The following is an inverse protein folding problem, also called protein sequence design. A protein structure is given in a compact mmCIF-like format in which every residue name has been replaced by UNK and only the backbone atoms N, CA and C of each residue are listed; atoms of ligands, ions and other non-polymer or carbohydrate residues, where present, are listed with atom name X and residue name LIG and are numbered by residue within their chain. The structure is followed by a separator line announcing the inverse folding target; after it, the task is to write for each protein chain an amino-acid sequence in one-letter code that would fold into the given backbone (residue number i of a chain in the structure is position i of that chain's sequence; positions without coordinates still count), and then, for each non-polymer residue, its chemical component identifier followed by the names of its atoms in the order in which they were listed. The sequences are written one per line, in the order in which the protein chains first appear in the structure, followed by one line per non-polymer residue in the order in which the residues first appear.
data_IF_664434018724
#
_entry.id   IF_664434018724
#
_cell.length_a   1.000
_cell.length_b   1.000
_cell.length_c   1.000
_cell.angle_alpha   90.00
_cell.angle_beta   90.00
_cell.angle_gamma   90.00
#
_symmetry.space_group_name_H-M   'P 1'
#
loop_
_entity.id
_entity.type
_entity.pdbx_description
1 polymer ?
#
# COMPACT_ATOMS: atom_id res chain seq x y z
N UNK A 1 -55.48 -30.71 -2.12
CA UNK A 1 -56.43 -31.13 -1.12
C UNK A 1 -56.28 -30.24 0.19
N UNK A 2 -57.29 -30.24 1.17
CA UNK A 2 -57.34 -29.19 1.90
C UNK A 2 -56.46 -29.79 3.51
N UNK A 3 -54.94 -28.28 3.43
CA UNK A 3 -54.29 -29.12 4.73
C UNK A 3 -54.79 -28.73 5.30
N UNK A 4 -54.62 -29.10 6.57
CA UNK A 4 -55.19 -29.08 7.57
C UNK A 4 -54.16 -29.64 9.16
N UNK A 5 -54.01 -29.25 10.10
CA UNK A 5 -53.08 -29.78 11.29
C UNK A 5 -52.91 -31.43 10.96
N UNK A 6 -54.48 -32.23 11.03
CA UNK A 6 -54.62 -33.25 10.95
C UNK A 6 -54.27 -34.27 9.43
N UNK A 7 -54.47 -33.66 8.43
CA UNK A 7 -54.08 -33.87 6.92
C UNK A 7 -52.72 -33.71 6.92
N UNK A 8 -51.77 -32.52 7.40
CA UNK A 8 -50.54 -32.72 7.25
C UNK A 8 -49.61 -33.25 8.61
N UNK A 9 -49.89 -33.61 9.36
CA UNK A 9 -49.51 -34.80 10.20
C UNK A 9 -49.26 -36.40 9.50
N UNK A 10 -50.26 -36.72 8.22
CA UNK A 10 -50.91 -37.52 8.29
C UNK A 10 -49.77 -37.76 6.45
N UNK A 11 -49.27 -37.21 6.39
CA UNK A 11 -48.80 -37.13 5.30
C UNK A 11 -47.31 -38.06 4.83
N UNK A 12 -47.61 -38.82 3.72
CA UNK A 12 -46.50 -39.52 3.89
C UNK A 12 -45.61 -39.97 2.54
N UNK A 13 -44.62 -39.85 2.34
CA UNK A 13 -44.22 -40.01 0.87
C UNK A 13 -44.38 -41.14 0.03
N UNK A 14 -45.02 -40.80 -1.34
CA UNK A 14 -45.99 -41.73 -2.18
C UNK A 14 -44.83 -42.93 -2.09
N UNK A 15 -45.28 -44.39 -2.53
CA UNK A 15 -44.50 -45.10 -2.53
C UNK A 15 -43.59 -44.78 -3.79
N UNK A 16 -42.32 -45.05 -4.44
CA UNK A 16 -41.20 -45.18 -5.13
C UNK A 16 -40.67 -43.82 -5.51
N UNK A 17 -41.37 -42.88 -5.05
CA UNK A 17 -40.77 -41.72 -4.78
C UNK A 17 -39.90 -40.51 -3.88
N UNK A 18 -38.62 -40.27 -4.23
CA UNK A 18 -38.06 -39.69 -3.32
C UNK A 18 -38.74 -38.16 -2.97
N UNK A 19 -39.31 -37.69 -3.89
CA UNK A 19 -39.51 -36.19 -3.45
C UNK A 19 -41.00 -36.32 -3.90
N UNK A 20 -42.13 -35.25 -2.85
CA UNK A 20 -43.46 -35.13 -3.77
C UNK A 20 -44.11 -33.60 -3.15
N UNK A 21 -44.77 -33.09 -3.82
CA UNK A 21 -45.63 -32.25 -3.67
C UNK A 21 -46.88 -32.43 -3.47
N UNK A 22 -47.49 -31.75 -2.53
CA UNK A 22 -48.64 -31.52 -1.65
C UNK A 22 -49.59 -30.28 -1.61
N UNK A 23 -49.94 -29.94 -2.73
CA UNK A 23 -50.61 -28.51 -2.05
C UNK A 23 -51.80 -28.26 -2.01
N UNK A 24 -52.16 -26.91 -1.10
CA UNK A 24 -53.35 -26.82 -0.91
C UNK A 24 -54.12 -26.71 -1.18
N UNK A 25 -55.15 -26.89 -1.21
CA UNK A 25 -56.43 -26.45 -2.22
C UNK A 25 -57.17 -25.23 -1.68
N UNK A 26 -57.07 -24.77 -0.64
CA UNK A 26 -57.27 -23.17 -0.35
C UNK A 26 -56.46 -21.88 -0.52
N UNK A 27 -55.51 -22.86 -0.68
CA UNK A 27 -54.15 -21.25 -0.91
C UNK A 27 -53.39 -21.80 -2.19
N UNK A 28 -53.94 -21.48 -3.24
CA UNK A 28 -53.00 -22.08 -4.99
C UNK A 28 -51.64 -21.32 -4.74
N UNK A 29 -50.85 -22.80 -5.18
CA UNK A 29 -49.49 -22.47 -4.45
C UNK A 29 -48.63 -22.51 -3.54
N UNK A 30 -49.50 -22.40 -2.47
CA UNK A 30 -49.35 -23.39 -1.21
C UNK A 30 -49.31 -24.57 -0.84
N UNK A 31 -47.95 -25.22 -0.35
CA UNK A 31 -48.11 -27.00 -0.31
C UNK A 31 -46.94 -27.25 0.84
N UNK A 32 -47.09 -28.56 0.89
CA UNK A 32 -45.77 -29.42 1.55
C UNK A 32 -45.01 -30.17 0.37
N UNK A 33 -43.64 -29.66 1.07
CA UNK A 33 -42.88 -31.06 -0.08
C UNK A 33 -42.00 -31.86 0.87
N UNK A 34 -42.48 -33.17 0.49
CA UNK A 34 -41.79 -34.41 1.15
C UNK A 34 -40.55 -34.90 0.70
N UNK A 35 -39.58 -35.07 1.13
CA UNK A 35 -38.07 -35.36 0.20
C UNK A 35 -37.56 -36.62 1.99
N UNK A 36 -37.60 -37.54 1.37
CA UNK A 36 -37.09 -39.18 2.52
C UNK A 36 -37.61 -38.68 3.66
N UNK A 37 -37.28 -38.21 5.31
CA UNK A 37 -37.63 -37.72 6.17
C UNK A 37 -38.06 -36.23 6.57
N UNK A 38 -38.33 -35.60 5.49
CA UNK A 38 -38.25 -34.00 5.50
C UNK A 38 -39.49 -34.00 4.85
N UNK A 39 -39.93 -32.44 5.90
CA UNK A 39 -41.21 -32.01 5.43
C UNK A 39 -41.27 -30.61 5.51
N UNK A 40 -41.32 -30.15 4.57
CA UNK A 40 -41.30 -28.62 4.70
C UNK A 40 -42.45 -28.20 3.76
N UNK A 41 -42.60 -26.60 4.73
CA UNK A 41 -43.81 -25.90 3.61
C UNK A 41 -42.85 -25.31 2.53
N UNK A 42 -43.50 -25.02 1.73
CA UNK A 42 -43.28 -24.07 0.44
C UNK A 42 -44.50 -23.37 -0.10
N UNK A 43 -44.02 -22.34 -1.08
CA UNK A 43 -44.75 -21.53 -1.82
C UNK A 43 -44.02 -21.74 -3.40
N UNK A 44 -44.77 -21.33 -4.37
CA UNK A 44 -44.82 -21.02 -5.69
C UNK A 44 -45.33 -20.29 -6.14
N UNK A 45 -44.96 -19.12 -6.94
CA UNK A 45 -45.28 -18.67 -7.69
C UNK A 45 -44.95 -17.84 -8.75
N UNK A 46 -45.62 -17.32 -10.10
CA UNK A 46 -44.59 -16.92 -10.98
C UNK A 46 -44.22 -15.34 -10.46
N UNK A 47 -43.14 -15.09 -11.09
CA UNK A 47 -42.66 -13.66 -11.39
C UNK A 47 -42.16 -13.41 -13.21
N UNK A 48 -42.81 -12.49 -13.73
CA UNK A 48 -42.60 -12.28 -14.98
C UNK A 48 -42.84 -13.91 -15.79
N UNK A 49 -41.92 -14.01 -16.23
CA UNK A 49 -41.38 -15.54 -17.01
C UNK A 49 -41.20 -16.67 -16.25
N UNK A 50 -40.36 -16.24 -15.40
CA UNK A 50 -39.64 -17.44 -14.11
C UNK A 50 -40.89 -17.90 -13.24
N UNK A 51 -40.88 -19.15 -13.29
CA UNK A 51 -41.31 -19.35 -11.77
C UNK A 51 -40.47 -19.91 -11.05
N UNK A 52 -40.91 -19.90 -9.66
CA UNK A 52 -40.14 -19.36 -8.29
C UNK A 52 -40.54 -20.48 -7.63
N UNK A 53 -39.83 -20.79 -6.43
CA UNK A 53 -40.56 -21.83 -5.80
C UNK A 53 -39.69 -21.73 -4.14
N UNK A 54 -39.86 -21.41 -3.33
CA UNK A 54 -39.25 -21.40 -2.12
C UNK A 54 -39.77 -22.27 -0.61
N UNK A 55 -38.97 -22.53 0.17
CA UNK A 55 -38.97 -23.40 1.62
C UNK A 55 -39.77 -22.21 2.24
N UNK A 56 -40.79 -22.15 3.26
CA UNK A 56 -40.99 -21.45 4.07
C UNK A 56 -40.40 -22.04 5.68
N UNK A 57 -39.87 -23.34 5.29
CA UNK A 57 -39.51 -23.86 7.23
C UNK A 57 -40.00 -25.46 6.76
N UNK A 58 -39.56 -25.97 8.17
CA UNK A 58 -40.11 -27.47 8.32
C UNK A 58 -41.50 -27.12 9.58
N UNK A 59 -42.20 -28.34 9.09
CA UNK A 59 -43.60 -28.67 9.44
C UNK A 59 -43.55 -28.33 11.04
N UNK A 60 -42.70 -29.26 11.66
CA UNK A 60 -42.83 -29.02 12.95
C UNK A 60 -41.91 -28.16 13.84
N UNK A 61 -41.31 -26.75 12.90
CA UNK A 61 -41.75 -25.82 13.59
C UNK A 61 -42.45 -24.36 13.25
N UNK A 62 -43.05 -24.57 12.23
CA UNK A 62 -43.19 -23.16 11.55
C UNK A 62 -44.88 -23.99 11.60
N UNK A 63 -45.76 -23.27 12.16
CA UNK A 63 -47.54 -24.12 12.40
C UNK A 63 -48.16 -23.48 10.30
N UNK A 64 -49.16 -24.40 10.69
CA UNK A 64 -49.87 -24.33 9.32
C UNK A 64 -50.53 -23.10 8.77
N UNK A 65 -50.90 -22.47 9.97
CA UNK A 65 -51.39 -20.79 10.06
C UNK A 65 -50.21 -20.00 9.63
N UNK A 66 -48.94 -19.90 10.52
CA UNK A 66 -47.94 -18.96 10.12
C UNK A 66 -47.57 -19.59 8.45
N UNK A 67 -47.35 -20.55 8.29
CA UNK A 67 -46.78 -20.99 6.83
C UNK A 67 -48.10 -20.27 5.84
N UNK A 68 -49.20 -20.34 5.86
CA UNK A 68 -50.42 -20.01 5.03
C UNK A 68 -50.09 -18.19 5.23
N UNK A 69 -49.77 -17.80 6.66
CA UNK A 69 -49.80 -16.35 6.45
C UNK A 69 -48.07 -15.80 5.74
N UNK A 70 -47.18 -16.39 5.60
CA UNK A 70 -45.77 -16.11 4.97
C UNK A 70 -46.21 -15.85 3.34
N UNK A 71 -47.10 -16.98 3.65
CA UNK A 71 -47.50 -17.67 1.60
C UNK A 71 -48.10 -16.52 0.87
N UNK A 72 -49.31 -16.04 2.17
CA UNK A 72 -49.84 -14.79 0.91
C UNK A 72 -49.21 -13.48 1.39
N UNK A 73 -48.53 -13.37 1.88
CA UNK A 73 -47.14 -11.79 1.79
C UNK A 73 -46.55 -12.35 1.20
N UNK A 74 -45.67 -13.21 0.76
CA UNK A 74 -45.58 -13.54 -0.43
C UNK A 74 -46.18 -13.00 -2.01
N UNK A 75 -47.26 -13.76 -1.44
CA UNK A 75 -48.34 -14.03 -2.91
C UNK A 75 -48.57 -12.19 -3.00
N UNK A 76 -48.70 -11.27 -2.39
CA UNK A 76 -49.01 -10.39 -2.31
C UNK A 76 -47.85 -9.03 -2.81
N UNK A 77 -46.54 -9.28 -2.25
CA UNK A 77 -45.55 -8.76 -3.04
C UNK A 77 -45.47 -9.08 -4.45
N UNK A 78 -45.66 -10.31 -4.95
CA UNK A 78 -46.07 -10.58 -6.69
C UNK A 78 -46.65 -9.57 -7.14
N UNK A 79 -47.74 -9.57 -6.22
CA UNK A 79 -49.36 -8.92 -7.49
C UNK A 79 -48.46 -7.18 -7.21
N UNK A 80 -47.68 -7.02 -5.77
CA UNK A 80 -47.23 -5.55 -6.51
C UNK A 80 -46.17 -5.04 -6.72
N UNK A 81 -45.95 -6.20 -7.68
CA UNK A 81 -44.31 -6.45 -8.37
C UNK A 81 -43.09 -6.00 -8.07
N UNK A 82 -42.78 -6.99 -6.75
CA UNK A 82 -41.91 -7.45 -6.01
C UNK A 82 -41.51 -8.42 -6.05
N UNK A 83 -40.31 -9.03 -6.40
CA UNK A 83 -39.85 -10.51 -6.43
C UNK A 83 -39.25 -11.02 -5.19
N UNK A 84 -39.71 -11.40 -4.50
CA UNK A 84 -39.79 -11.95 -3.14
C UNK A 84 -38.05 -12.48 -2.63
N UNK A 85 -37.65 -13.29 -4.01
CA UNK A 85 -36.78 -13.99 -4.08
C UNK A 85 -35.50 -13.01 -4.12
N UNK A 86 -35.81 -12.00 -5.27
CA UNK A 86 -34.41 -10.98 -5.07
C UNK A 86 -34.41 -10.03 -3.80
N UNK A 87 -35.75 -9.89 -3.42
CA UNK A 87 -35.15 -9.12 -2.28
C UNK A 87 -34.43 -9.30 -1.36
N UNK A 88 -34.65 -10.93 -0.75
CA UNK A 88 -33.89 -12.17 0.31
C UNK A 88 -32.84 -11.92 -0.28
N UNK A 89 -32.45 -11.93 -1.88
CA UNK A 89 -30.96 -12.26 -1.99
C UNK A 89 -29.95 -10.99 -2.40
N UNK A 90 -31.13 -9.86 -2.23
CA UNK A 90 -30.14 -8.67 -1.72
C UNK A 90 -30.04 -8.15 -0.13
N UNK A 91 -30.98 -8.69 0.78
CA UNK A 91 -31.14 -8.60 2.24
C UNK A 91 -29.93 -9.66 2.47
N UNK A 92 -29.81 -10.86 2.08
CA UNK A 92 -28.52 -11.86 2.29
C UNK A 92 -27.32 -11.14 1.98
N UNK A 93 -26.76 -10.02 0.47
CA UNK A 93 -25.86 -9.93 0.45
C UNK A 93 -25.41 -8.73 1.36
N UNK A 94 -26.21 -7.82 1.74
CA UNK A 94 -26.19 -6.87 2.64
C UNK A 94 -25.55 -7.43 3.82
N UNK A 95 -26.09 -8.42 4.59
CA UNK A 95 -25.89 -9.05 5.30
C UNK A 95 -24.84 -9.86 5.37
N UNK A 96 -23.92 -10.71 4.34
CA UNK A 96 -22.79 -10.79 4.07
C UNK A 96 -21.33 -9.87 3.96
N UNK A 97 -22.17 -8.14 3.50
CA UNK A 97 -21.04 -7.52 3.58
C UNK A 97 -21.05 -6.75 4.91
N UNK A 98 -22.29 -6.98 5.49
CA UNK A 98 -22.22 -6.07 6.86
C UNK A 98 -21.04 -6.87 7.88
N UNK A 99 -21.21 -8.57 7.73
CA UNK A 99 -20.47 -9.28 8.17
C UNK A 99 -19.03 -9.98 7.29
N UNK A 100 -18.35 -8.92 6.33
CA UNK A 100 -17.20 -8.96 6.30
C UNK A 100 -16.05 -8.33 7.15
N UNK A 101 -15.19 -9.65 6.99
CA UNK A 101 -14.41 -8.88 8.24
C UNK A 101 -13.06 -8.39 7.82
N UNK A 102 -12.37 -7.55 8.28
CA UNK A 102 -11.13 -7.05 7.90
C UNK A 102 -9.99 -7.29 7.26
N UNK A 103 -9.99 -8.40 7.22
CA UNK A 103 -8.77 -9.47 6.80
C UNK A 103 -9.81 -9.56 5.03
N UNK A 104 -11.21 -10.20 4.91
CA UNK A 104 -11.84 -9.82 3.86
C UNK A 104 -11.70 -8.26 3.06
N UNK A 105 -12.44 -7.28 3.59
CA UNK A 105 -11.85 -6.36 3.17
C UNK A 105 -10.92 -5.70 2.81
N UNK A 106 -9.90 -5.63 3.32
CA UNK A 106 -8.27 -5.42 3.52
C UNK A 106 -7.89 -6.28 2.13
N UNK A 107 -8.40 -7.36 1.79
CA UNK A 107 -7.66 -8.13 0.14
C UNK A 107 -8.55 -7.41 -0.75
N UNK A 108 -9.41 -7.01 -0.77
CA UNK A 108 -10.46 -6.29 -1.26
C UNK A 108 -9.86 -5.07 -1.75
N UNK A 109 -9.47 -4.66 -0.82
CA UNK A 109 -9.04 -3.01 -0.73
C UNK A 109 -7.87 -2.95 -1.59
N UNK A 110 -6.44 -4.21 -1.38
CA UNK A 110 -5.28 -4.25 -1.79
C UNK A 110 -5.42 -4.81 -2.97
N UNK A 111 -6.19 -5.01 -3.86
CA UNK A 111 -6.72 -5.80 -4.82
C UNK A 111 -7.11 -4.47 -5.91
N UNK A 112 -8.02 -4.12 -5.62
CA UNK A 112 -8.31 -2.91 -6.20
C UNK A 112 -7.68 -1.52 -6.71
N UNK A 113 -6.02 -1.94 -5.46
CA UNK A 113 -4.85 -1.33 -5.59
C UNK A 113 -4.08 -1.36 -6.26
N UNK A 114 -3.82 -2.66 -6.59
CA UNK A 114 -2.86 -3.66 -7.37
C UNK A 114 -2.51 -2.78 -8.66
N UNK A 115 -3.40 -2.28 -9.65
CA UNK A 115 -2.99 -1.77 -10.87
C UNK A 115 -2.39 -0.37 -10.39
N UNK A 116 -3.17 0.34 -9.74
CA UNK A 116 -2.53 1.68 -9.20
C UNK A 116 -1.76 2.27 -8.28
N UNK A 117 -0.88 0.90 -7.27
CA UNK A 117 -0.08 1.84 -6.49
C UNK A 117 1.32 0.46 -6.89
N UNK A 118 2.58 1.82 -6.66
CA UNK A 118 3.60 0.86 -7.16
C UNK A 118 4.06 -0.27 -5.84
N UNK A 119 4.64 -1.26 -6.32
CA UNK A 119 5.09 -2.71 -6.39
C UNK A 119 5.29 -2.17 -4.90
N UNK A 120 6.32 -1.60 -4.04
CA UNK A 120 6.94 -1.03 -2.92
C UNK A 120 5.76 -1.07 -2.05
N UNK A 121 4.97 0.36 -2.44
CA UNK A 121 3.53 0.81 -1.89
C UNK A 121 2.83 0.12 -1.59
N UNK A 122 2.23 -1.20 -2.18
CA UNK A 122 1.23 -2.24 -2.16
C UNK A 122 1.74 -3.29 -1.53
N UNK A 123 3.34 -3.93 -1.61
CA UNK A 123 4.17 -4.78 -0.88
C UNK A 123 4.19 -4.16 0.89
N UNK A 124 4.28 -3.01 0.94
CA UNK A 124 4.31 -2.23 2.53
C UNK A 124 2.79 -2.16 2.78
N UNK A 125 1.51 -2.04 2.10
CA UNK A 125 0.89 -1.81 2.98
C UNK A 125 -0.06 -3.26 3.04
N UNK A 126 0.27 -4.26 2.19
CA UNK A 126 -0.22 -5.61 2.30
C UNK A 126 0.55 -6.22 3.48
N UNK A 127 1.12 -5.59 4.23
CA UNK A 127 2.72 -6.05 4.98
C UNK A 127 2.01 -5.30 6.26
N UNK A 128 1.45 -3.84 6.56
CA UNK A 128 0.68 -3.41 7.67
C UNK A 128 -0.45 -4.32 7.63
N UNK A 129 -1.45 -4.31 6.76
CA UNK A 129 -2.27 -5.57 7.15
C UNK A 129 -2.03 -6.28 7.55
N UNK A 130 -1.54 -7.47 7.07
CA UNK A 130 -0.78 -8.54 7.43
C UNK A 130 -0.65 -8.93 9.04
N UNK A 131 0.13 -7.76 9.50
CA UNK A 131 1.19 -7.88 10.87
C UNK A 131 0.66 -7.04 11.57
N UNK A 132 0.36 -6.07 11.30
CA UNK A 132 -0.20 -4.63 12.13
C UNK A 132 -1.09 -4.63 12.79
N UNK A 133 -2.55 -5.39 11.79
CA UNK A 133 -3.89 -5.51 11.95
C UNK A 133 -4.25 -6.87 11.96
N UNK A 134 -3.57 -8.03 12.56
CA UNK A 134 -3.93 -9.38 12.38
C UNK A 134 -4.63 -9.52 13.54
N UNK A 135 -4.40 -8.73 14.74
CA UNK A 135 -5.75 -9.13 15.69
C UNK A 135 -6.38 -8.55 15.21
N UNK A 136 -7.32 -7.92 14.92
CA UNK A 136 -8.45 -7.59 13.95
C UNK A 136 -9.00 -8.03 13.02
N UNK A 137 -8.42 -9.16 12.52
CA UNK A 137 -8.68 -9.80 11.03
C UNK A 137 -9.91 -10.36 10.99
N UNK A 138 -10.66 -11.43 11.97
CA UNK A 138 -11.66 -11.61 12.15
C UNK A 138 -13.02 -10.94 12.66
N UNK A 139 -12.82 -9.55 12.53
CA UNK A 139 -13.83 -8.55 13.40
C UNK A 139 -14.65 -8.46 12.01
N UNK A 140 -15.88 -8.21 12.07
CA UNK A 140 -16.33 -7.44 11.38
C UNK A 140 -16.00 -6.46 10.64
N UNK A 141 -15.83 -5.50 9.76
CA UNK A 141 -15.36 -4.21 9.31
C UNK A 141 -16.10 -3.06 10.16
N UNK A 142 -17.45 -3.59 10.59
CA UNK A 142 -18.53 -2.46 10.34
C UNK A 142 -18.70 -2.59 12.10
N UNK A 143 -17.95 -3.04 12.34
CA UNK A 143 -18.40 -3.26 14.06
C UNK A 143 -17.21 -3.23 14.97
N UNK A 144 -15.98 -3.01 13.72
CA UNK A 144 -14.53 -2.05 14.10
C UNK A 144 -15.25 -0.76 14.93
N UNK A 145 -14.75 -0.92 16.32
CA UNK A 145 -14.59 0.75 16.70
C UNK A 145 -13.59 1.62 17.11
N UNK A 146 -13.49 2.57 17.11
CA UNK A 146 -12.39 3.81 17.73
C UNK A 146 -11.64 3.37 19.03
N UNK A 147 -11.88 2.54 19.89
CA UNK A 147 -11.46 2.42 21.15
C UNK A 147 -11.01 1.02 20.64
N UNK A 148 -10.85 -0.07 20.23
CA UNK A 148 -9.82 -0.97 19.26
C UNK A 148 -9.05 -0.56 18.34
N UNK A 149 -9.07 0.38 17.91
CA UNK A 149 -8.10 1.07 16.87
C UNK A 149 -7.07 1.78 17.60
N UNK A 150 -7.55 2.26 18.53
CA UNK A 150 -6.53 3.16 19.68
C UNK A 150 -5.68 2.04 20.35
N UNK A 151 -6.44 1.42 20.74
CA UNK A 151 -5.76 0.03 21.71
C UNK A 151 -4.75 -0.51 21.06
N UNK A 152 -5.06 -0.96 19.67
CA UNK A 152 -3.84 -1.54 18.82
C UNK A 152 -3.10 -0.27 18.33
N UNK A 153 -3.02 0.72 18.01
CA UNK A 153 -2.14 1.60 17.92
C UNK A 153 -1.47 1.65 19.17
N UNK A 154 -1.32 1.51 20.39
CA UNK A 154 -1.01 2.03 21.62
C UNK A 154 -0.16 0.14 21.73
N UNK A 155 -0.55 -1.02 21.51
CA UNK A 155 0.23 -2.24 21.12
C UNK A 155 1.19 -1.96 20.22
N UNK A 156 0.70 -1.73 19.05
CA UNK A 156 1.99 -1.25 17.95
C UNK A 156 3.12 -0.14 18.59
N UNK A 157 2.62 0.57 18.79
CA UNK A 157 3.81 1.20 19.70
C UNK A 157 4.86 1.12 20.18
N UNK A 158 4.38 0.25 21.69
CA UNK A 158 4.84 -0.98 22.25
C UNK A 158 6.04 -1.55 21.73
N UNK A 159 5.64 -2.45 20.77
CA UNK A 159 5.91 -3.58 20.36
C UNK A 159 7.11 -3.14 18.58
N UNK A 160 6.84 -2.01 18.25
CA UNK A 160 7.24 -1.49 17.33
C UNK A 160 7.70 -0.38 16.75
N UNK A 161 7.37 0.95 17.83
CA UNK A 161 7.57 2.09 17.82
C UNK A 161 6.73 3.09 16.97
N UNK A 162 6.49 4.39 17.24
CA UNK A 162 5.45 5.19 17.38
C UNK A 162 5.69 5.73 15.44
N UNK A 163 6.66 5.29 14.78
CA UNK A 163 6.37 5.67 13.20
C UNK A 163 6.04 4.69 12.65
N UNK A 164 6.33 3.10 13.23
CA UNK A 164 5.51 2.01 12.70
C UNK A 164 4.40 2.01 12.66
N UNK A 165 3.01 2.22 14.22
CA UNK A 165 2.36 2.82 14.13
C UNK A 165 1.54 3.61 13.18
N UNK A 166 2.18 4.92 13.21
CA UNK A 166 1.61 5.87 12.38
C UNK A 166 1.45 5.45 10.88
N UNK A 167 2.38 4.93 10.79
CA UNK A 167 1.78 4.27 9.37
C UNK A 167 1.24 3.28 9.04
N UNK A 168 1.02 2.24 9.96
CA UNK A 168 -0.35 1.29 10.16
C UNK A 168 -1.32 2.40 10.47
N UNK A 169 -1.81 2.95 11.10
CA UNK A 169 -3.31 4.45 11.10
C UNK A 169 -3.09 4.71 9.23
N UNK A 170 -2.28 5.06 8.98
CA UNK A 170 -2.37 5.89 7.65
C UNK A 170 -2.57 4.93 6.72
N UNK A 171 -2.20 3.67 6.45
CA UNK A 171 -2.77 2.41 5.84
C UNK A 171 -4.58 1.80 6.38
N UNK A 172 -4.71 1.92 7.60
CA UNK A 172 -6.14 1.72 7.76
C UNK A 172 -6.81 3.30 7.38
N UNK A 173 -6.51 4.17 7.85
CA UNK A 173 -7.53 5.14 7.37
C UNK A 173 -7.84 5.27 5.64
N UNK A 174 -6.74 4.70 5.19
CA UNK A 174 -6.87 4.61 3.58
C UNK A 174 -8.12 3.72 2.93
N UNK A 175 -7.44 2.35 3.86
CA UNK A 175 -8.92 1.15 3.51
C UNK A 175 -10.03 1.93 3.97
N UNK A 176 -10.40 2.23 5.41
CA UNK A 176 -11.71 2.94 5.39
C UNK A 176 -12.23 3.81 5.02
N UNK A 177 -11.60 4.90 4.24
CA UNK A 177 -12.11 5.95 3.60
C UNK A 177 -12.66 4.96 2.23
N UNK A 178 -11.50 4.18 1.59
CA UNK A 178 -12.21 3.63 0.45
C UNK A 178 -13.26 2.46 0.85
N UNK A 179 -13.31 1.77 2.11
CA UNK A 179 -14.52 0.78 2.17
C UNK A 179 -15.70 1.96 2.26
N UNK A 180 -15.81 3.18 2.99
CA UNK A 180 -17.18 4.27 3.06
C UNK A 180 -17.59 4.52 1.50
N UNK A 181 -16.50 4.82 0.61
CA UNK A 181 -16.66 5.50 -0.89
C UNK A 181 -17.03 3.99 -1.57
N UNK A 182 -17.23 2.22 -0.85
CA UNK A 182 -17.86 1.88 -1.81
C UNK A 182 -18.86 1.15 -0.87
N UNK A 183 -19.73 1.91 0.00
CA UNK A 183 -20.62 1.38 0.78
C UNK A 183 -20.25 0.80 1.89
N UNK A 184 -19.54 0.29 2.31
CA UNK A 184 -19.19 -1.07 3.26
C UNK A 184 -19.57 -0.48 4.83
N UNK A 185 -18.95 0.66 5.04
CA UNK A 185 -18.68 1.05 6.14
C UNK A 185 -19.78 2.66 6.00
N UNK A 186 -20.20 3.05 7.16
CA UNK A 186 -20.82 4.44 7.31
C UNK A 186 -19.64 5.71 7.39
N UNK A 187 -18.78 4.87 8.73
CA UNK A 187 -17.63 6.06 9.04
C UNK A 187 -16.55 5.39 8.74
N UNK A 188 -15.15 6.62 8.88
CA UNK A 188 -13.65 5.72 9.15
C UNK A 188 -13.91 5.94 10.94
N UNK A 189 -13.69 5.23 11.23
CA UNK A 189 -13.93 5.62 12.81
C UNK A 189 -12.04 5.28 13.54
N UNK A 190 -11.43 5.25 12.44
CA UNK A 190 -9.60 5.63 12.50
C UNK A 190 -9.46 7.36 12.43
N UNK A 191 -9.85 7.83 11.86
CA UNK A 191 -10.01 9.46 11.38
C UNK A 191 -9.85 9.65 12.92
N UNK A 192 -10.44 9.95 13.67
CA UNK A 192 -10.59 10.15 15.38
C UNK A 192 -9.43 9.79 15.78
N UNK A 193 -8.67 8.91 15.71
CA UNK A 193 -7.85 8.22 16.69
C UNK A 193 -6.35 9.65 16.40
N UNK A 194 -5.72 9.43 17.77
CA UNK A 194 -4.16 10.28 17.95
C UNK A 194 -3.61 9.57 16.78
N UNK A 195 -2.40 10.37 16.07
CA UNK A 195 -1.01 10.38 15.26
C UNK A 195 -0.14 9.88 16.53
N UNK A 196 -0.18 8.60 16.23
CA UNK A 196 1.36 8.18 17.35
C UNK A 196 2.11 8.82 17.11
N UNK A 197 3.11 9.53 15.75
CA UNK A 197 4.31 10.06 15.04
C UNK A 197 3.90 11.76 15.27
N UNK A 198 2.73 12.16 15.84
CA UNK A 198 2.33 13.51 16.47
C UNK A 198 3.21 13.84 16.89
N UNK A 199 4.16 15.52 16.71
CA UNK A 199 5.11 15.90 17.33
C UNK A 199 6.37 15.52 17.56
N UNK A 200 6.42 14.12 16.56
CA UNK A 200 8.32 13.58 16.56
C UNK A 200 8.84 14.77 15.55
N UNK A 201 10.33 14.84 16.47
CA UNK A 201 10.85 15.86 15.35
C UNK A 201 11.39 15.45 13.80
N UNK A 202 11.51 16.26 12.83
CA UNK A 202 12.16 16.08 11.72
C UNK A 202 13.38 15.53 11.74
N UNK A 203 13.98 14.39 11.26
CA UNK A 203 15.59 14.46 11.19
C UNK A 203 15.90 14.91 10.73
N UNK A 204 17.26 16.08 10.87
CA UNK A 204 17.87 16.93 10.58
C UNK A 204 19.13 16.67 10.27
N UNK A 205 19.71 15.26 10.54
CA UNK A 205 20.84 14.93 10.23
C UNK A 205 22.00 14.98 9.48
N UNK A 206 22.82 16.38 9.08
CA UNK A 206 23.59 16.22 8.22
C UNK A 206 25.22 15.94 8.46
N UNK A 207 25.96 15.08 8.05
CA UNK A 207 27.54 14.61 8.16
C UNK A 207 28.45 15.79 8.19
N UNK A 208 29.27 15.35 9.45
CA UNK A 208 30.51 16.56 9.03
C UNK A 208 31.61 15.67 8.13
N UNK A 209 32.37 16.94 7.85
CA UNK A 209 33.90 16.34 6.79
C UNK A 209 34.70 15.74 7.96
N UNK A 210 34.94 15.38 8.79
CA UNK A 210 35.28 13.85 9.45
C UNK A 210 34.44 12.60 9.31
N UNK A 211 33.44 12.51 9.87
CA UNK A 211 32.09 11.97 9.40
C UNK A 211 32.44 11.23 7.77
N UNK A 212 32.16 12.50 6.94
CA UNK A 212 32.24 12.07 5.65
C UNK A 212 33.65 11.25 5.03
N UNK A 213 34.84 11.36 5.64
CA UNK A 213 36.26 11.20 5.68
C UNK A 213 36.39 9.89 6.66
N UNK A 214 35.75 9.37 7.29
CA UNK A 214 35.85 7.66 8.14
C UNK A 214 34.67 7.19 7.11
N UNK A 215 33.44 7.43 6.79
CA UNK A 215 32.69 6.78 6.61
C UNK A 215 33.22 6.26 4.45
N UNK A 216 33.73 7.19 3.67
CA UNK A 216 34.28 7.03 2.57
C UNK A 216 35.75 5.96 3.00
N UNK A 217 36.49 6.08 3.49
CA UNK A 217 37.42 5.05 4.10
C UNK A 217 36.97 3.81 4.49
N UNK A 218 36.37 3.64 5.04
CA UNK A 218 35.79 2.27 5.46
C UNK A 218 34.49 1.86 4.98
N UNK A 219 34.16 2.40 3.37
CA UNK A 219 34.19 1.94 1.95
C UNK A 219 34.50 0.86 1.64
N UNK A 220 34.19 -0.06 1.35
CA UNK A 220 35.04 -1.73 0.78
C UNK A 220 35.07 -1.36 -0.79
N UNK A 221 35.49 -2.27 -1.78
CA UNK A 221 35.31 -1.93 -3.14
C UNK A 221 34.09 -2.88 -3.81
N UNK A 222 33.43 -3.42 -2.56
CA UNK A 222 32.20 -4.21 -2.99
C UNK A 222 31.04 -3.39 -3.12
N UNK A 223 29.67 -3.57 -3.78
CA UNK A 223 28.70 -2.81 -4.51
C UNK A 223 28.13 -2.12 -3.18
N UNK A 224 28.32 -2.11 -2.17
CA UNK A 224 28.03 -1.61 -0.89
C UNK A 224 28.58 -0.20 -0.68
N UNK A 225 29.74 -0.20 -0.69
CA UNK A 225 30.55 0.89 -0.62
C UNK A 225 30.54 1.58 -2.06
N UNK A 226 30.51 1.02 -3.10
CA UNK A 226 30.14 1.82 -4.30
C UNK A 226 29.05 2.49 -4.16
N UNK A 227 28.01 2.40 -3.60
CA UNK A 227 27.15 3.02 -3.31
C UNK A 227 26.66 3.94 -2.74
N UNK A 228 27.36 3.90 -1.40
CA UNK A 228 27.84 4.67 -0.55
C UNK A 228 28.29 5.88 -1.25
N UNK A 229 29.35 5.56 -1.88
CA UNK A 229 30.28 6.93 -2.69
C UNK A 229 29.05 7.74 -3.56
N UNK A 230 28.49 6.56 -4.37
CA UNK A 230 27.61 7.12 -5.41
C UNK A 230 26.80 8.33 -4.67
N UNK A 231 25.96 7.85 -3.98
CA UNK A 231 24.99 8.24 -2.87
C UNK A 231 25.41 9.78 -2.05
N UNK A 232 26.87 9.95 -1.97
CA UNK A 232 27.10 10.76 -0.98
C UNK A 232 27.31 12.10 -2.47
N UNK A 233 28.63 11.43 -3.45
CA UNK A 233 28.78 12.27 -4.65
C UNK A 233 27.93 12.92 -5.59
N UNK A 234 26.43 12.25 -5.82
CA UNK A 234 25.22 12.75 -6.42
C UNK A 234 23.99 12.76 -5.78
N UNK A 235 24.16 12.59 -4.18
CA UNK A 235 22.80 13.30 -3.75
C UNK A 235 21.75 12.07 -3.90
N UNK A 236 21.42 11.55 -4.90
CA UNK A 236 20.17 10.80 -5.56
C UNK A 236 19.92 9.80 -4.51
N UNK A 237 18.56 9.48 -4.55
CA UNK A 237 18.14 8.14 -3.64
C UNK A 237 18.34 7.19 -4.16
N UNK A 238 18.15 6.46 -2.54
CA UNK A 238 19.31 4.99 -2.48
C UNK A 238 18.58 4.12 -3.67
N UNK A 239 17.34 4.21 -3.73
CA UNK A 239 17.09 2.88 -4.74
C UNK A 239 17.25 3.20 -6.24
N UNK A 240 17.26 4.27 -6.30
CA UNK A 240 17.90 4.76 -8.04
C UNK A 240 19.04 4.72 -8.28
N UNK A 241 19.96 4.58 -7.00
CA UNK A 241 21.47 3.94 -7.19
C UNK A 241 21.40 2.54 -7.46
N UNK A 242 20.54 1.99 -6.58
CA UNK A 242 20.85 0.47 -6.21
C UNK A 242 20.34 -0.38 -7.24
N UNK A 243 19.20 0.32 -8.13
CA UNK A 243 18.60 -0.65 -9.10
C UNK A 243 19.10 0.09 -10.63
N UNK A 244 20.40 1.57 -10.78
CA UNK A 244 21.07 1.68 -11.67
C UNK A 244 20.85 0.74 -12.84
N UNK A 245 21.01 1.00 -14.26
CA UNK A 245 21.25 -0.01 -15.26
C UNK A 245 22.42 0.65 -15.67
N UNK A 246 23.37 -0.02 -16.67
CA UNK A 246 24.24 0.50 -17.74
C UNK A 246 23.45 1.08 -18.61
N UNK A 247 22.52 0.60 -19.24
CA UNK A 247 21.79 1.24 -20.07
C UNK A 247 21.01 2.54 -19.84
N UNK A 248 21.30 2.82 -18.63
CA UNK A 248 20.52 4.24 -17.92
C UNK A 248 22.21 5.29 -17.99
N UNK A 249 23.06 4.97 -18.16
CA UNK A 249 24.32 5.42 -17.86
C UNK A 249 25.15 5.40 -19.23
N UNK A 250 25.28 7.17 -19.71
CA UNK A 250 25.99 7.88 -20.95
C UNK A 250 27.04 8.16 -19.96
N UNK A 251 28.39 7.05 -20.62
CA UNK A 251 29.88 7.47 -20.13
C UNK A 251 30.33 8.53 -21.06
N UNK A 252 30.06 8.96 -22.13
CA UNK A 252 30.73 9.81 -22.87
C UNK A 252 29.90 11.42 -22.55
N UNK A 253 28.67 11.25 -22.20
CA UNK A 253 28.17 12.52 -22.01
C UNK A 253 28.33 12.39 -20.16
N UNK A 254 28.87 11.91 -19.65
CA UNK A 254 28.93 11.34 -18.04
C UNK A 254 27.84 12.38 -17.82
N UNK A 255 26.79 10.75 -18.12
CA UNK A 255 25.34 11.26 -17.18
C UNK A 255 24.77 10.08 -16.71
N UNK A 256 23.56 10.40 -15.96
CA UNK A 256 22.72 8.84 -15.80
C UNK A 256 21.25 9.41 -16.00
N UNK A 257 20.51 8.73 -17.18
CA UNK A 257 19.15 9.10 -17.46
C UNK A 257 18.18 8.04 -16.59
N UNK A 258 17.51 8.67 -15.84
CA UNK A 258 16.64 7.65 -15.28
C UNK A 258 15.03 8.16 -15.72
N UNK A 259 14.21 7.55 -16.12
CA UNK A 259 13.00 7.05 -16.80
C UNK A 259 12.06 7.58 -15.74
N UNK A 260 10.68 7.73 -15.94
CA UNK A 260 9.61 8.52 -15.07
C UNK A 260 9.28 7.20 -13.83
N UNK A 261 9.30 6.08 -14.56
CA UNK A 261 8.91 4.68 -13.39
C UNK A 261 10.01 4.54 -12.27
N UNK A 262 10.99 4.82 -12.71
CA UNK A 262 12.46 4.59 -11.59
C UNK A 262 12.42 6.05 -10.51
N UNK A 263 12.03 7.29 -10.81
CA UNK A 263 11.60 8.11 -9.67
C UNK A 263 10.53 8.10 -9.20
N UNK A 264 10.82 8.81 -7.93
CA UNK A 264 9.70 8.87 -7.00
C UNK A 264 8.83 9.55 -7.44
N UNK A 265 9.01 10.47 -8.15
CA UNK A 265 8.26 11.50 -8.40
C UNK A 265 7.63 11.53 -9.76
N UNK A 266 7.85 10.25 -10.60
CA UNK A 266 7.26 10.17 -12.07
C UNK A 266 7.75 11.15 -12.71
N UNK A 267 8.72 11.97 -12.89
CA UNK A 267 9.71 12.38 -13.77
C UNK A 267 10.86 11.80 -14.14
N UNK A 268 11.04 11.83 -15.51
CA UNK A 268 12.67 11.47 -16.05
C UNK A 268 13.61 12.87 -15.28
N UNK A 269 14.44 12.45 -15.01
CA UNK A 269 15.79 12.69 -13.99
C UNK A 269 16.89 12.74 -15.19
N UNK A 270 17.54 13.55 -15.59
CA UNK A 270 19.15 13.31 -15.91
C UNK A 270 20.12 13.92 -14.98
N UNK A 271 20.93 12.99 -14.80
CA UNK A 271 21.66 13.26 -13.10
C UNK A 271 23.38 13.64 -13.84
N UNK A 272 24.05 14.43 -14.03
CA UNK A 272 25.56 14.76 -14.53
C UNK A 272 26.56 14.22 -13.16
N UNK A 273 27.21 13.23 -13.75
CA UNK A 273 28.20 12.37 -13.22
C UNK A 273 29.43 13.27 -13.05
N UNK A 274 30.55 13.45 -11.81
CA UNK A 274 31.49 14.00 -11.86
C UNK A 274 32.23 12.81 -11.99
N UNK A 275 33.62 13.19 -12.44
CA UNK A 275 34.89 12.73 -12.91
C UNK A 275 34.96 11.45 -12.18
N UNK A 276 35.09 11.54 -10.42
CA UNK A 276 34.84 10.42 -9.55
C UNK A 276 33.89 9.47 -9.45
N UNK A 277 32.67 9.64 -9.76
CA UNK A 277 31.38 8.52 -9.54
C UNK A 277 31.30 8.04 -11.34
N UNK A 278 31.84 8.97 -12.11
CA UNK A 278 31.86 8.13 -13.31
C UNK A 278 33.47 6.95 -13.37
N UNK A 279 34.34 7.31 -12.34
CA UNK A 279 35.38 6.43 -11.77
C UNK A 279 34.61 4.91 -11.20
N UNK A 280 33.98 5.49 -10.25
CA UNK A 280 33.50 4.35 -9.31
C UNK A 280 32.23 3.40 -10.70
N UNK A 281 31.72 3.66 -11.51
CA UNK A 281 30.90 3.06 -12.92
C UNK A 281 31.86 2.11 -13.62
N UNK A 282 32.50 3.00 -13.85
CA UNK A 282 33.44 2.17 -14.55
C UNK A 282 34.39 1.03 -14.21
N UNK A 283 34.69 1.47 -12.65
CA UNK A 283 35.20 -0.13 -12.34
C UNK A 283 34.39 -1.17 -11.95
N UNK A 284 32.72 -1.29 -12.24
CA UNK A 284 31.77 -2.38 -11.75
C UNK A 284 31.80 -3.35 -13.16
N UNK A 285 31.66 -4.62 -12.86
CA UNK A 285 31.71 -5.65 -13.52
C UNK A 285 29.96 -5.59 -14.38
N UNK A 286 30.32 -5.34 -15.93
CA UNK A 286 29.46 -5.43 -17.10
C UNK A 286 28.77 -6.57 -17.57
N UNK A 287 28.75 -7.45 -16.74
CA UNK A 287 28.31 -8.72 -16.90
C UNK A 287 27.09 -8.92 -17.25
N UNK A 288 26.32 -7.80 -17.18
CA UNK A 288 24.69 -7.89 -16.77
C UNK A 288 24.10 -6.59 -17.03
N UNK A 289 22.84 -6.02 -17.48
CA UNK A 289 22.43 -4.50 -17.47
C UNK A 289 22.21 -3.86 -15.91
N UNK A 290 22.16 -4.81 -14.79
CA UNK A 290 22.33 -3.80 -13.65
C UNK A 290 23.63 -4.01 -12.44
N UNK A 291 23.84 -2.33 -12.76
CA UNK A 291 25.05 -1.98 -11.95
C UNK A 291 25.61 -2.80 -10.74
N UNK A 292 24.61 -2.87 -9.86
CA UNK A 292 24.77 -3.33 -8.47
C UNK A 292 23.69 -4.61 -8.46
N UNK A 293 24.13 -5.49 -6.89
CA UNK A 293 23.31 -6.37 -6.73
C UNK A 293 23.62 -7.56 -7.30
N UNK A 294 22.70 -8.87 -7.12
CA UNK A 294 22.78 -9.73 -8.12
C UNK A 294 21.61 -10.69 -9.14
N UNK A 295 22.01 -11.21 -9.99
CA UNK A 295 20.80 -12.35 -10.82
C UNK A 295 20.02 -10.92 -11.34
N UNK A 296 18.65 -11.28 -11.23
CA UNK A 296 17.57 -10.27 -12.00
C UNK A 296 17.49 -9.02 -11.06
N UNK A 297 17.51 -9.06 -9.59
CA UNK A 297 17.41 -7.40 -9.00
C UNK A 297 18.83 -6.81 -8.95
N UNK A 298 18.56 -5.87 -8.44
CA UNK A 298 19.31 -4.58 -7.85
C UNK A 298 19.64 -4.84 -6.33
N UNK A 299 20.21 -3.92 -5.97
CA UNK A 299 21.43 -4.44 -4.66
C UNK A 299 20.25 -4.17 -3.54
N UNK A 300 19.89 -5.54 -2.43
CA UNK A 300 18.89 -5.93 -1.53
C UNK A 300 19.17 -6.33 0.09
N UNK A 301 20.90 -6.05 0.21
CA UNK A 301 20.79 -6.65 1.50
C UNK A 301 21.36 -5.34 2.22
N UNK A 302 20.54 -3.91 2.19
CA UNK A 302 21.05 -2.82 3.03
C UNK A 302 20.94 -2.90 4.41
N UNK A 303 20.74 -4.05 5.07
CA UNK A 303 20.97 -4.37 6.53
C UNK A 303 22.16 -4.68 6.93
N UNK A 304 22.79 -5.49 5.93
CA UNK A 304 24.30 -6.86 6.36
C UNK A 304 24.93 -5.42 6.02
N UNK A 305 24.89 -4.61 4.47
CA UNK A 305 26.29 -3.48 4.25
C UNK A 305 25.95 -2.73 5.58
N UNK A 306 25.33 -2.18 5.66
CA UNK A 306 24.83 -0.75 6.63
C UNK A 306 25.41 -1.23 7.71
N UNK A 307 25.45 -2.49 8.58
CA UNK A 307 26.09 -3.27 9.66
C UNK A 307 27.55 -3.12 9.80
N UNK A 308 27.87 -3.98 8.65
CA UNK A 308 29.09 -3.94 8.31
C UNK A 308 29.98 -2.59 8.22
N UNK A 309 29.12 -1.82 7.35
CA UNK A 309 29.82 -0.53 7.07
C UNK A 309 30.06 0.47 8.58
N UNK A 310 28.58 0.17 9.49
CA UNK A 310 28.71 1.08 10.92
C UNK A 310 30.08 0.33 11.02
N UNK A 311 30.33 -1.08 11.58
CA UNK A 311 31.44 -1.97 12.11
C UNK A 311 32.60 -1.11 12.36
N UNK A 312 32.59 -1.03 10.61
CA UNK A 312 34.26 -0.41 10.02
C UNK A 312 34.32 1.15 10.29
N UNK A 313 33.75 1.74 10.35
CA UNK A 313 33.55 3.08 10.77
C UNK A 313 33.92 3.25 12.32
N UNK A 314 33.38 2.09 12.87
CA UNK A 314 33.64 2.25 14.52
C UNK A 314 32.21 4.19 14.95
N UNK A 315 32.59 3.91 16.08
CA UNK A 315 31.50 4.95 16.84
C UNK A 315 31.56 6.62 16.18
N UNK A 316 29.93 6.36 15.88
CA UNK A 316 29.44 7.96 14.80
C UNK A 316 27.88 8.08 15.77
N UNK A 317 27.84 9.08 15.83
CA UNK A 317 26.11 9.54 16.04
C UNK A 317 25.43 9.03 15.53
N UNK A 318 23.92 8.53 15.29
CA UNK A 318 23.33 7.77 14.43
C UNK A 318 22.54 8.20 13.26
N UNK A 319 23.48 7.61 12.18
CA UNK A 319 23.28 7.97 10.40
C UNK A 319 22.39 7.37 9.60
N UNK A 320 21.88 7.31 8.66
CA UNK A 320 21.43 6.46 7.65
C UNK A 320 21.62 7.03 6.26
N UNK A 321 21.59 6.04 5.16
CA UNK A 321 21.77 6.35 3.62
C UNK A 321 21.46 7.99 3.14
N UNK A 322 20.07 8.45 4.08
CA UNK A 322 19.50 9.47 3.72
C UNK A 322 19.56 10.26 4.00
N UNK A 323 20.63 10.42 5.18
CA UNK A 323 21.43 11.59 5.23
C UNK A 323 22.84 11.74 4.47
N UNK A 324 23.46 10.77 3.50
CA UNK A 324 24.46 11.58 2.48
C UNK A 324 23.56 12.34 1.66
N UNK A 325 22.48 12.29 1.10
CA UNK A 325 21.81 12.67 0.47
C UNK A 325 21.11 14.13 0.99
N UNK A 326 20.87 14.37 2.44
CA UNK A 326 20.84 15.72 3.53
C UNK A 326 22.08 16.61 3.01
N UNK A 327 23.27 16.08 3.48
CA UNK A 327 25.13 16.10 3.88
C UNK A 327 25.27 17.25 1.94
N UNK A 328 25.02 16.21 0.89
CA UNK A 328 24.95 16.27 -0.89
C UNK A 328 24.59 17.60 -0.45
N UNK A 329 22.82 17.89 -0.13
CA UNK A 329 21.88 19.30 -0.18
C UNK A 329 22.52 20.59 0.46
N UNK A 330 23.10 19.92 1.68
CA UNK A 330 23.65 21.28 2.44
C UNK A 330 25.00 21.73 2.13
N UNK A 331 25.82 20.63 1.78
CA UNK A 331 26.80 20.92 1.09
C UNK A 331 27.18 21.63 -0.16
N UNK A 332 26.33 21.64 -1.26
CA UNK A 332 26.26 22.31 -2.25
C UNK A 332 25.63 24.02 -1.71
N UNK A 333 24.89 23.68 -0.76
CA UNK A 333 24.00 25.31 -0.44
C UNK A 333 25.30 26.01 0.52
N UNK A 334 26.16 25.20 0.93
CA UNK A 334 27.43 25.91 1.67
C UNK A 334 28.48 26.73 0.51
N UNK A 335 28.54 25.67 -0.58
CA UNK A 335 29.19 26.13 -1.55
C UNK A 335 28.54 27.08 -2.77
N UNK A 336 27.73 27.59 -2.29
CA UNK A 336 26.98 29.01 -2.85
C UNK A 336 26.09 28.62 -4.25
N UNK A 337 25.84 27.25 -4.15
CA UNK A 337 24.72 26.63 -5.18
C UNK A 337 23.51 27.29 -4.67
N UNK A 338 22.68 27.83 -6.15
CA UNK A 338 21.48 28.30 -5.95
C UNK A 338 20.12 27.19 -5.38
N UNK A 339 19.19 27.27 -4.62
CA UNK A 339 18.48 26.52 -4.31
C UNK A 339 17.78 25.50 -5.28
N UNK A 340 17.54 26.50 -6.36
CA UNK A 340 16.61 25.68 -7.36
C UNK A 340 17.47 25.11 -8.31
N UNK A 341 18.80 24.92 -8.44
CA UNK A 341 19.62 23.99 -8.87
C UNK A 341 19.86 22.26 -7.92
N UNK A 342 20.18 23.13 -6.75
CA UNK A 342 20.12 21.80 -5.90
C UNK A 342 18.63 20.99 -5.91
N UNK A 343 17.36 21.72 -5.90
CA UNK A 343 16.36 21.06 -6.11
C UNK A 343 16.16 20.29 -7.40
N UNK A 344 16.98 20.71 -8.65
CA UNK A 344 17.07 20.18 -9.96
C UNK A 344 17.80 18.90 -9.39
N UNK A 345 19.22 19.07 -9.24
CA UNK A 345 19.75 17.94 -9.18
C UNK A 345 19.28 17.19 -8.25
N UNK A 346 18.71 17.20 -7.33
CA UNK A 346 17.70 15.85 -6.55
C UNK A 346 16.63 15.94 -6.78
N UNK A 347 15.66 16.15 -7.94
CA UNK A 347 15.06 15.87 -8.60
C UNK A 347 13.90 16.17 -7.26
N UNK A 348 14.03 17.32 -6.49
CA UNK A 348 12.66 17.13 -5.66
C UNK A 348 11.77 18.33 -6.51
N UNK A 349 10.44 18.04 -5.53
CA UNK A 349 8.77 18.53 -6.47
C UNK A 349 8.37 19.40 -5.33
N UNK A 350 9.30 19.96 -4.53
CA UNK A 350 9.14 21.33 -3.22
C UNK A 350 9.32 22.54 -3.82
N UNK A 351 8.76 23.36 -2.86
CA UNK A 351 9.30 25.29 -3.29
C UNK A 351 8.81 25.35 -4.54
N UNK A 352 10.01 26.39 -5.70
CA UNK A 352 10.10 26.80 -6.46
C UNK A 352 9.27 25.97 -7.87
N UNK A 353 9.19 24.56 -7.90
CA UNK A 353 8.08 24.02 -8.67
C UNK A 353 6.82 23.24 -8.12
N UNK A 354 6.42 24.03 -7.42
CA UNK A 354 4.84 23.90 -6.63
C UNK A 354 4.83 25.38 -6.95
N UNK A 355 2.95 25.17 -7.60
CA UNK A 355 2.41 26.68 -8.16
C UNK A 355 2.78 26.96 -9.73
N UNK A 356 2.62 28.35 -9.82
CA UNK A 356 2.41 29.00 -11.27
C UNK A 356 3.77 29.11 -11.54
N UNK A 357 5.27 29.37 -11.00
CA UNK A 357 6.16 29.07 -11.23
C UNK A 357 6.71 27.54 -11.83
N UNK A 358 6.14 26.30 -11.43
CA UNK A 358 6.33 25.14 -12.16
C UNK A 358 5.96 25.32 -13.55
N UNK A 359 5.16 25.83 -13.32
CA UNK A 359 4.04 25.93 -14.97
C UNK A 359 4.82 26.61 -16.02
N UNK A 360 5.50 27.08 -15.49
CA UNK A 360 6.42 28.12 -16.74
C UNK A 360 8.00 28.02 -16.80
N UNK A 361 8.41 27.74 -15.78
CA UNK A 361 9.90 27.13 -15.57
C UNK A 361 10.36 25.72 -16.19
N UNK A 362 10.31 25.36 -17.19
CA UNK A 362 10.29 24.05 -17.75
C UNK A 362 12.01 23.33 -17.88
N UNK A 363 12.68 24.78 -17.39
CA UNK A 363 14.02 24.18 -17.82
C UNK A 363 14.43 23.15 -16.69
N UNK A 364 15.53 22.19 -17.39
CA UNK A 364 16.48 21.28 -17.14
C UNK A 364 17.20 21.11 -16.10
N UNK A 365 17.86 22.51 -16.35
CA UNK A 365 18.88 23.24 -15.59
C UNK A 365 20.03 22.04 -15.45
N UNK A 366 20.40 21.23 -16.73
CA UNK A 366 21.82 20.48 -17.09
C UNK A 366 23.00 21.08 -16.54
N UNK A 367 23.40 22.15 -17.50
CA UNK A 367 24.79 22.69 -16.84
C UNK A 367 24.75 23.05 -15.54
N UNK A 368 23.80 23.51 -15.02
CA UNK A 368 24.05 24.05 -13.77
C UNK A 368 24.58 23.02 -12.75
N UNK A 369 23.20 22.17 -12.52
CA UNK A 369 23.75 20.66 -12.26
C UNK A 369 24.73 19.93 -12.48
N UNK A 370 25.10 20.25 -13.41
CA UNK A 370 26.66 19.40 -13.80
C UNK A 370 28.05 20.64 -12.92
N UNK A 371 28.13 22.07 -13.07
CA UNK A 371 28.82 22.53 -11.79
C UNK A 371 28.55 22.31 -10.89
N UNK A 372 27.57 22.48 -9.94
CA UNK A 372 26.94 21.97 -8.64
C UNK A 372 27.47 20.32 -8.01
N UNK A 373 27.42 19.37 -8.93
CA UNK A 373 27.58 18.38 -8.52
C UNK A 373 29.24 17.98 -8.76
N UNK A 374 30.24 18.35 -9.51
CA UNK A 374 31.49 18.46 -9.91
C UNK A 374 32.06 19.45 -8.57
N UNK A 375 31.10 20.52 -8.50
CA UNK A 375 31.85 21.28 -7.41
C UNK A 375 31.78 20.53 -5.66
N UNK A 376 30.07 19.95 -5.99
CA UNK A 376 30.31 19.22 -4.20
C UNK A 376 31.29 18.05 -4.40
N UNK A 377 31.51 17.06 -5.28
CA UNK A 377 32.37 16.18 -5.47
C UNK A 377 33.96 16.71 -5.18
N UNK A 378 34.04 17.28 -6.07
CA UNK A 378 35.51 18.10 -5.46
C UNK A 378 35.56 18.34 -4.21
N UNK A 379 34.68 18.70 -3.21
CA UNK A 379 34.64 19.16 -2.06
C UNK A 379 35.13 17.85 -1.46
N UNK A 380 34.32 16.82 -1.82
CA UNK A 380 34.02 15.62 -0.94
C UNK A 380 35.53 15.05 -0.94
N UNK A 381 35.85 14.95 -2.13
CA UNK A 381 37.29 14.89 -2.43
C UNK A 381 38.53 15.47 -1.33
N UNK A 382 38.12 16.50 -1.38
CA UNK A 382 39.42 17.38 -1.01
C UNK A 382 39.06 17.00 0.92
N UNK A 383 38.17 16.97 1.59
CA UNK A 383 38.05 16.25 3.00
C UNK A 383 38.18 15.00 2.80
N UNK A 384 37.83 13.97 1.92
CA UNK A 384 38.45 12.62 1.95
C UNK A 384 40.34 12.75 1.92
N UNK A 385 40.97 13.46 1.35
CA UNK A 385 42.53 13.20 0.47
C UNK A 385 42.74 14.27 1.84
N UNK A 386 41.86 15.28 2.84
CA UNK A 386 42.67 15.83 3.77
C UNK A 386 43.64 16.97 3.56
N UNK A 387 43.14 17.72 1.90
CA UNK A 387 43.54 18.64 1.16
C UNK A 387 42.94 19.69 1.35
N UNK A 388 43.25 21.05 1.21
CA UNK A 388 42.41 22.02 0.76
C UNK A 388 41.38 22.62 -0.09
N UNK A 389 40.29 22.44 -0.17
CA UNK A 389 39.29 22.75 -0.91
C UNK A 389 39.72 23.83 -2.13
N UNK A 390 40.02 23.49 -3.39
CA UNK A 390 40.16 24.71 -4.39
C UNK A 390 39.16 25.62 -4.50
N UNK A 391 37.62 24.98 -4.29
CA UNK A 391 36.28 25.86 -3.94
C UNK A 391 36.23 26.77 -2.75
N UNK A 392 37.29 27.96 -2.98
CA UNK A 392 36.85 29.34 -2.03
C UNK A 392 35.46 29.63 -2.55
N UNK A 393 34.61 29.90 -1.02
CA UNK A 393 32.98 30.64 -1.34
C UNK A 393 33.64 32.19 -1.59
N UNK A 394 32.61 32.57 -3.06
CA UNK A 394 33.11 34.27 -3.17
C UNK A 394 32.91 34.88 -2.41
N UNK A 395 32.79 35.11 -1.19
CA UNK A 395 32.49 35.66 -0.19
C UNK A 395 33.88 35.60 0.81
N UNK A 396 34.27 34.82 0.64
CA UNK A 396 35.99 35.10 1.37
C UNK A 396 37.28 35.38 0.16
N UNK A 397 36.55 35.99 -0.57
CA UNK A 397 37.92 36.17 -1.81
C UNK A 397 37.70 37.80 -1.87
#
# INVERSE_FOLDING_TARGET
MKLTAKSVAALVLPDGKSDAFIWDSDLPGFGVRLRGESRRWIVQYRFGVAQRRESLGDIRRVTLDDARRIARQRFAQVELGVDPAAERAKGRAVTAEVAATLKTIAARYLDSKRAVLRPATYSAAERYFRIHWAPLHNRPISAITRAEVALRLQGIVKAHGRVAAARARTNLLALLAWAMREGIVESNVAVATNNPALGLPSRERVLDSEEIKRIWAACGDDDFGAIVRLLLLSGQRRNEIADLRFSEVDFDAATITLPPARTKNGRPHIVPLSAAALTILKARPRDRDLVFGSGDRGFTTWSHGKRALDAAVGTLPPWTLHDLRRSAATGMADLDVDPHVIEAALNHTSGAKRGVAGIYNRSSYERQKRVALDLWAEHVLAIVEGRESVVVPLWQA
#
